data_IF_027946185594
#
_entry.id   IF_027946185594
#
_cell.length_a   1.000
_cell.length_b   1.000
_cell.length_c   1.000
_cell.angle_alpha   90.00
_cell.angle_beta   90.00
_cell.angle_gamma   90.00
#
_symmetry.space_group_name_H-M   'P 1'
#
loop_
_entity.id
_entity.type
_entity.pdbx_description
1 polymer ?
#
# COMPACT_ATOMS: atom_id res chain seq x y z
N UNK A 1 8.19 3.41 13.49
CA UNK A 1 8.38 2.70 12.44
C UNK A 1 7.91 3.46 11.26
N UNK A 2 8.71 2.84 10.10
CA UNK A 2 8.29 4.03 9.06
C UNK A 2 8.33 2.90 8.09
N UNK A 3 7.09 2.69 7.27
CA UNK A 3 6.47 1.90 5.96
C UNK A 3 5.95 2.27 4.92
N UNK A 4 6.67 2.14 3.62
CA UNK A 4 6.04 2.98 2.72
C UNK A 4 5.37 1.66 1.88
N UNK A 5 4.12 1.99 1.24
CA UNK A 5 3.29 0.95 0.52
C UNK A 5 3.26 1.42 -1.14
N UNK A 6 3.49 1.01 -1.64
CA UNK A 6 3.14 1.73 -2.98
C UNK A 6 2.51 0.30 -3.88
N UNK A 7 1.67 0.65 -4.93
CA UNK A 7 1.27 0.44 -5.94
C UNK A 7 0.72 0.99 -7.15
N UNK A 8 0.33 0.54 -8.53
CA UNK A 8 -0.47 1.58 -9.19
C UNK A 8 -1.88 1.59 -8.79
N UNK A 9 -2.44 2.75 -9.46
CA UNK A 9 -3.95 2.57 -9.29
C UNK A 9 -4.77 0.99 -9.46
N UNK A 10 -5.51 1.03 -8.74
CA UNK A 10 -6.51 -0.12 -8.32
C UNK A 10 -5.55 -1.90 -8.16
N UNK A 11 -4.27 -1.57 -7.91
CA UNK A 11 -3.81 -2.85 -7.21
C UNK A 11 -3.67 -3.12 -5.60
N UNK A 12 -4.82 -2.17 -5.35
CA UNK A 12 -5.23 -2.56 -4.03
C UNK A 12 -4.35 -2.77 -2.91
N UNK A 13 -3.34 -1.73 -2.91
CA UNK A 13 -2.46 -0.79 -2.12
C UNK A 13 -3.11 -0.12 -0.70
N UNK A 14 -4.19 0.75 -1.08
CA UNK A 14 -4.86 1.44 0.05
C UNK A 14 -5.88 0.22 0.59
N UNK A 15 -6.55 -0.62 0.23
CA UNK A 15 -7.50 -1.47 0.61
C UNK A 15 -6.60 -2.93 2.00
N UNK A 16 -5.40 -3.39 1.17
CA UNK A 16 -4.83 -4.38 2.06
C UNK A 16 -3.92 -3.40 3.09
N UNK A 17 -3.89 -2.63 2.78
CA UNK A 17 -2.81 -1.53 4.04
C UNK A 17 -4.21 -1.23 5.20
N UNK A 18 -5.40 -0.84 4.96
CA UNK A 18 -6.47 -0.94 6.44
C UNK A 18 -6.65 -2.25 6.68
N UNK A 19 -6.83 -2.89 6.02
CA UNK A 19 -6.41 -4.66 6.35
C UNK A 19 -5.59 -4.80 7.21
N UNK A 20 -4.31 -5.29 6.47
CA UNK A 20 -2.99 -5.49 7.45
C UNK A 20 -3.04 -4.82 8.97
N UNK A 21 -3.09 -3.09 8.64
CA UNK A 21 -3.45 -2.31 10.18
C UNK A 21 -4.47 -2.54 10.93
N UNK A 22 -5.84 -2.26 10.15
CA UNK A 22 -6.61 -3.07 11.12
C UNK A 22 -6.19 -4.31 12.07
N UNK A 23 -5.72 -5.47 11.42
CA UNK A 23 -5.31 -6.40 11.97
C UNK A 23 -4.52 -6.53 13.40
N UNK A 24 -3.41 -5.77 12.94
CA UNK A 24 -2.54 -5.64 13.71
C UNK A 24 -2.46 -4.77 15.05
N UNK A 25 -3.16 -3.20 14.46
CA UNK A 25 -3.50 -2.67 15.67
C UNK A 25 -4.91 -3.05 16.78
N UNK A 26 -5.69 -3.77 16.38
CA UNK A 26 -6.49 -4.81 17.08
C UNK A 26 -5.74 -5.44 18.17
N UNK A 27 -4.95 -6.43 17.58
CA UNK A 27 -4.02 -7.23 17.70
C UNK A 27 -3.16 -6.67 19.58
N UNK A 28 -2.76 -5.64 18.63
CA UNK A 28 -1.42 -5.04 19.70
C UNK A 28 -2.36 -4.19 21.10
N UNK A 29 -3.92 -3.80 20.48
CA UNK A 29 -4.48 -2.89 21.33
C UNK A 29 -4.18 -1.18 21.20
N UNK A 30 -3.46 -0.78 19.72
CA UNK A 30 -3.27 0.69 19.76
C UNK A 30 -4.28 0.67 18.49
N UNK A 31 -4.29 2.39 18.35
CA UNK A 31 -5.30 3.53 18.24
C UNK A 31 -4.74 4.00 16.61
N UNK A 32 -4.82 3.88 15.69
CA UNK A 32 -5.18 4.16 13.87
C UNK A 32 -5.42 5.12 13.90
N UNK A 33 -4.79 6.31 13.61
CA UNK A 33 -5.09 7.56 12.92
C UNK A 33 -4.63 7.72 11.45
N UNK A 34 -5.51 8.17 10.85
CA UNK A 34 -6.09 8.03 8.82
C UNK A 34 -6.04 9.57 8.35
N UNK A 35 -5.44 9.81 7.29
CA UNK A 35 -5.41 10.96 6.60
C UNK A 35 -5.49 10.05 5.35
N UNK A 36 -6.79 11.07 4.31
CA UNK A 36 -6.78 11.44 2.92
C UNK A 36 -7.64 9.72 2.79
N UNK A 37 -8.18 8.79 3.46
CA UNK A 37 -8.51 7.80 3.22
C UNK A 37 -10.36 8.23 2.57
N UNK A 38 -10.76 8.39 2.23
CA UNK A 38 -12.07 8.99 1.44
C UNK A 38 -12.66 7.96 1.82
N UNK A 39 -14.29 8.14 2.74
CA UNK A 39 -15.37 7.43 3.03
C UNK A 39 -15.01 6.32 3.63
N UNK A 40 -14.16 6.41 4.51
CA UNK A 40 -13.54 5.17 5.85
C UNK A 40 -14.93 5.34 6.21
N UNK A 41 -15.31 3.80 6.84
CA UNK A 41 -16.23 3.28 7.85
C UNK A 41 -15.50 2.78 9.01
N UNK A 42 -14.98 3.67 9.91
CA UNK A 42 -14.25 2.96 11.01
C UNK A 42 -15.04 2.45 12.21
N UNK A 43 -16.00 2.06 11.94
CA UNK A 43 -17.48 1.69 12.77
C UNK A 43 -17.43 0.02 12.35
N UNK A 44 -16.92 -0.69 10.62
CA UNK A 44 -16.43 -1.94 10.59
C UNK A 44 -15.17 -2.15 10.51
N UNK A 45 -14.39 -1.71 11.05
CA UNK A 45 -13.26 -2.31 11.39
C UNK A 45 -12.80 -2.19 12.75
N UNK A 46 -11.55 -3.20 13.35
CA UNK A 46 -11.61 -4.07 14.77
C UNK A 46 -11.32 -3.08 15.31
N UNK A 47 -9.84 -2.57 14.53
CA UNK A 47 -9.42 -1.21 15.67
C UNK A 47 -9.79 -0.26 15.38
N UNK A 48 -9.99 0.76 16.44
CA UNK A 48 -10.48 2.18 16.80
C UNK A 48 -9.45 3.16 15.73
N UNK A 49 -10.26 3.95 14.66
CA UNK A 49 -9.70 4.71 13.88
C UNK A 49 -10.36 6.00 13.87
N UNK A 50 -9.32 6.73 14.05
CA UNK A 50 -10.16 7.77 13.83
C UNK A 50 -9.35 8.90 12.87
N UNK A 51 -9.83 9.98 12.08
CA UNK A 51 -9.32 10.70 11.19
C UNK A 51 -8.35 11.51 11.72
N UNK A 52 -7.42 12.61 11.19
CA UNK A 52 -6.71 13.44 11.92
C UNK A 52 -6.91 14.79 10.05
N UNK A 53 -6.87 15.84 10.67
CA UNK A 53 -6.30 16.79 9.70
C UNK A 53 -5.32 17.35 8.83
N UNK A 54 -4.31 17.36 9.80
CA UNK A 54 -3.17 17.84 9.17
C UNK A 54 -1.93 17.11 9.56
N UNK A 55 -1.82 15.94 8.26
CA UNK A 55 -0.62 15.02 8.03
C UNK A 55 1.00 15.54 8.65
N UNK A 56 0.91 17.15 8.47
CA UNK A 56 2.06 17.37 8.66
C UNK A 56 2.79 17.41 10.16
N UNK A 57 1.68 17.26 10.92
CA UNK A 57 1.29 17.20 12.49
C UNK A 57 1.36 16.16 13.32
N UNK A 58 1.58 15.01 12.31
CA UNK A 58 1.27 13.45 12.94
C UNK A 58 2.50 13.21 13.55
N UNK A 59 3.56 13.61 14.45
CA UNK A 59 4.23 13.75 15.86
C UNK A 59 3.45 13.97 17.12
N UNK A 60 2.48 14.88 16.71
CA UNK A 60 2.12 15.73 17.71
C UNK A 60 0.32 14.63 18.45
N UNK A 61 0.55 13.22 17.59
CA UNK A 61 -0.79 12.42 17.76
C UNK A 61 -0.27 11.57 19.07
N UNK A 62 -1.02 10.92 20.01
CA UNK A 62 -1.13 10.22 21.20
C UNK A 62 0.26 8.72 20.54
N UNK A 63 1.11 8.84 21.73
CA UNK A 63 2.62 7.88 21.94
C UNK A 63 1.53 6.79 21.26
N UNK A 64 2.29 5.68 20.88
CA UNK A 64 1.93 4.30 19.99
C UNK A 64 1.02 4.42 19.17
N UNK A 65 0.57 5.91 18.98
CA UNK A 65 -0.21 5.34 17.58
C UNK A 65 0.26 4.92 16.34
N UNK A 66 -0.61 4.19 15.43
CA UNK A 66 -0.83 3.54 14.42
C UNK A 66 -0.95 4.77 13.28
N UNK A 67 -0.16 5.41 12.73
CA UNK A 67 -0.76 6.39 10.97
C UNK A 67 -0.99 6.15 10.16
N UNK A 68 -1.86 6.38 9.51
CA UNK A 68 -2.06 6.07 7.95
C UNK A 68 -1.95 7.06 7.01
N UNK A 69 -1.22 7.56 5.66
CA UNK A 69 -1.45 8.68 4.90
C UNK A 69 -1.84 7.84 4.06
N UNK A 70 -2.94 7.92 2.91
CA UNK A 70 -2.96 7.39 1.58
C UNK A 70 -2.71 8.96 0.62
N UNK A 71 -2.43 8.51 -0.60
CA UNK A 71 -1.47 9.68 -1.34
C UNK A 71 -0.79 10.69 -0.41
N UNK A 72 0.30 10.09 -0.20
CA UNK A 72 1.09 10.66 0.88
C UNK A 72 2.28 11.66 0.51
N UNK A 73 2.17 11.62 -1.00
CA UNK A 73 3.08 12.80 -1.97
C UNK A 73 2.89 14.15 -1.69
N UNK A 74 1.14 13.89 -1.34
CA UNK A 74 0.62 15.55 -1.30
C UNK A 74 1.54 16.23 -0.05
N UNK A 75 2.26 15.79 0.94
CA UNK A 75 2.26 15.64 2.29
C UNK A 75 4.05 16.18 2.44
N UNK A 76 4.53 14.43 2.39
CA UNK A 76 5.84 13.86 2.47
C UNK A 76 6.27 14.04 1.06
N UNK A 77 6.01 14.80 -0.13
CA UNK A 77 6.55 14.51 -1.36
C UNK A 77 7.82 15.05 -1.60
N UNK A 78 8.75 14.53 -2.41
CA UNK A 78 10.13 15.43 -2.99
C UNK A 78 10.14 16.87 -2.88
N UNK A 79 11.21 17.27 -2.30
CA UNK A 79 11.46 18.71 -2.10
C UNK A 79 12.91 18.77 -2.84
N UNK A 80 13.24 20.12 -2.76
CA UNK A 80 14.90 20.36 -3.44
C UNK A 80 16.08 19.80 -1.81
N UNK A 81 16.64 18.51 -2.62
CA UNK A 81 17.61 18.27 -1.58
C UNK A 81 18.40 19.04 -1.01
N UNK A 82 19.38 20.75 -1.35
CA UNK A 82 19.84 21.59 -0.76
C UNK A 82 18.90 21.95 0.28
N UNK A 83 17.52 22.34 0.38
CA UNK A 83 16.74 22.81 1.23
C UNK A 83 16.66 21.80 2.67
N UNK A 84 16.64 22.64 3.78
CA UNK A 84 16.63 22.19 5.06
C UNK A 84 15.34 21.23 5.48
N UNK A 85 15.16 20.13 5.37
CA UNK A 85 14.03 19.36 5.90
C UNK A 85 13.14 20.37 6.64
N UNK A 86 12.01 19.96 6.80
CA UNK A 86 10.84 20.74 7.70
C UNK A 86 11.01 19.78 8.74
N UNK A 87 10.16 20.27 9.62
CA UNK A 87 9.88 19.53 10.70
C UNK A 87 9.16 18.39 10.60
N UNK A 88 8.05 18.00 10.12
CA UNK A 88 7.48 16.94 9.69
C UNK A 88 8.47 15.86 9.05
N UNK A 89 9.28 16.22 8.00
CA UNK A 89 10.28 14.99 7.81
C UNK A 89 11.42 14.71 8.80
N UNK A 90 12.12 16.21 9.58
CA UNK A 90 13.08 15.10 10.82
C UNK A 90 12.05 15.06 11.75
N UNK A 91 11.08 15.04 12.24
CA UNK A 91 10.58 14.10 13.39
C UNK A 91 10.46 12.53 12.85
N UNK A 92 10.58 12.06 11.59
CA UNK A 92 10.42 10.71 11.44
C UNK A 92 11.92 10.32 11.74
N UNK A 93 13.20 10.73 12.44
CA UNK A 93 14.36 10.18 12.72
C UNK A 93 14.19 10.06 14.08
N UNK A 94 13.15 10.51 15.06
CA UNK A 94 12.99 10.22 16.46
C UNK A 94 11.50 9.63 16.94
N UNK A 95 10.93 9.22 15.48
CA UNK A 95 9.61 8.67 16.09
C UNK A 95 9.27 7.80 16.67
N UNK A 96 10.60 6.84 16.93
CA UNK A 96 10.94 5.16 17.50
C UNK A 96 10.77 5.78 19.23
N UNK A 97 10.95 6.90 20.05
CA UNK A 97 10.66 7.53 20.94
C UNK A 97 9.17 7.51 21.72
N UNK A 98 8.13 7.95 20.34
CA UNK A 98 6.76 8.13 20.72
C UNK A 98 6.55 7.36 20.44
N UNK A 99 6.60 5.82 20.22
CA UNK A 99 6.23 4.51 19.64
C UNK A 99 5.60 4.51 18.43
N UNK A 100 5.44 5.50 17.88
CA UNK A 100 4.72 5.53 16.08
C UNK A 100 5.06 4.55 15.47
N UNK A 101 4.18 4.18 14.70
CA UNK A 101 4.05 3.63 13.31
C UNK A 101 3.77 4.22 12.50
N UNK A 102 4.28 4.50 11.31
CA UNK A 102 3.53 5.40 10.28
C UNK A 102 3.70 4.63 8.55
N UNK A 103 2.85 4.39 8.18
CA UNK A 103 2.32 4.07 6.87
C UNK A 103 2.08 5.19 5.76
N UNK A 104 2.96 5.28 5.04
CA UNK A 104 3.03 6.51 3.87
C UNK A 104 2.28 5.37 2.57
N UNK A 105 1.17 5.73 1.97
CA UNK A 105 0.76 5.05 0.83
C UNK A 105 0.94 6.27 -0.16
N UNK A 106 1.47 5.62 -1.39
CA UNK A 106 2.00 6.35 -2.62
C UNK A 106 1.75 5.42 -3.58
N UNK A 107 1.76 5.88 -5.03
CA UNK A 107 1.68 4.87 -6.27
C UNK A 107 3.31 4.53 -6.75
N UNK A 108 4.29 5.88 -6.31
CA UNK A 108 6.08 5.28 -6.55
C UNK A 108 6.39 5.83 -5.04
N UNK A 109 7.26 4.87 -5.15
CA UNK A 109 7.97 5.52 -3.66
C UNK A 109 9.17 6.81 -3.93
N UNK A 110 9.47 6.81 -5.91
CA UNK A 110 10.03 8.36 -5.76
C UNK A 110 9.54 9.54 -5.92
N UNK A 111 8.54 9.21 -5.35
CA UNK A 111 6.80 10.45 -5.05
C UNK A 111 7.06 11.08 -3.63
N UNK A 112 8.05 10.80 -2.82
CA UNK A 112 8.06 10.46 -1.43
C UNK A 112 9.99 11.50 -1.46
N UNK A 113 9.84 11.94 -0.36
CA UNK A 113 10.91 12.59 0.15
C UNK A 113 11.76 11.80 0.40
N UNK A 114 13.39 11.71 -0.53
CA UNK A 114 14.59 10.69 -0.56
C UNK A 114 15.03 10.72 0.80
N UNK A 115 15.05 11.60 1.62
CA UNK A 115 15.21 11.30 3.68
C UNK A 115 14.20 10.28 4.32
N UNK A 116 13.41 10.33 3.89
CA UNK A 116 11.69 9.36 4.34
C UNK A 116 11.82 7.90 3.53
N UNK A 117 12.68 7.65 2.42
CA UNK A 117 13.04 6.86 1.52
C UNK A 117 14.19 5.91 2.20
N UNK A 118 15.08 6.62 3.05
CA UNK A 118 16.23 6.50 3.83
C UNK A 118 15.89 6.10 4.92
N UNK A 119 14.86 6.25 5.85
CA UNK A 119 14.51 5.85 6.84
C UNK A 119 13.57 4.95 7.17
N UNK A 120 13.29 4.39 5.92
CA UNK A 120 12.03 3.33 6.16
C UNK A 120 12.88 2.26 6.79
N UNK A 121 11.49 1.67 7.23
CA UNK A 121 11.70 0.48 7.93
C UNK A 121 11.36 -0.94 6.98
N UNK A 122 10.40 -0.90 6.39
CA UNK A 122 10.18 -1.43 5.49
C UNK A 122 9.49 -1.03 4.07
N UNK A 123 9.30 -1.45 2.58
CA UNK A 123 8.58 -1.28 1.61
C UNK A 123 7.78 -2.44 1.09
N UNK A 124 6.55 -2.19 1.22
CA UNK A 124 5.54 -3.31 0.44
C UNK A 124 5.01 -2.45 -0.92
N UNK A 125 5.08 -3.29 -2.20
CA UNK A 125 4.68 -3.07 -2.82
C UNK A 125 3.58 -4.41 -3.67
N UNK A 126 2.52 -3.70 -4.13
CA UNK A 126 1.50 -4.85 -4.27
C UNK A 126 1.21 -4.81 -5.62
N UNK A 127 1.34 -5.80 -6.60
CA UNK A 127 1.23 -5.72 -7.95
C UNK A 127 -0.07 -6.90 -8.42
N UNK A 128 -1.04 -6.11 -9.17
CA UNK A 128 -2.08 -6.91 -9.33
C UNK A 128 -1.80 -7.90 -10.79
N UNK A 129 -2.24 -9.16 -10.51
CA UNK A 129 -1.96 -10.46 -11.45
C UNK A 129 -2.95 -10.24 -12.59
N UNK A 130 -3.31 -9.68 -13.83
CA UNK A 130 -4.53 -9.63 -14.86
C UNK A 130 -5.90 -8.88 -14.53
N UNK A 131 -5.57 -8.13 -13.21
CA UNK A 131 -6.87 -6.94 -12.86
C UNK A 131 -7.79 -8.28 -12.36
N UNK A 132 -7.36 -9.63 -12.00
CA UNK A 132 -8.13 -10.23 -11.45
C UNK A 132 -8.26 -9.91 -9.53
N UNK A 133 -8.22 -10.68 -8.96
CA UNK A 133 -8.49 -10.55 -7.08
C UNK A 133 -7.29 -11.02 -6.60
N UNK A 134 -6.76 -11.92 -7.56
CA UNK A 134 -4.94 -12.02 -6.87
C UNK A 134 -4.13 -11.28 -7.02
N UNK A 135 -2.75 -10.39 -6.43
CA UNK A 135 -1.73 -9.95 -5.97
C UNK A 135 -1.10 -10.58 -5.16
N UNK A 136 0.01 -9.91 -6.04
CA UNK A 136 1.50 -10.12 -5.45
C UNK A 136 1.74 -8.81 -4.69
N UNK A 137 2.13 -9.78 -3.37
CA UNK A 137 2.86 -8.51 -2.52
C UNK A 137 4.35 -8.89 -2.25
N UNK A 138 4.80 -8.02 -2.53
CA UNK A 138 6.42 -7.53 -2.21
C UNK A 138 6.74 -7.18 -0.56
N UNK A 139 7.77 -7.52 -0.19
CA UNK A 139 8.04 -7.10 1.21
C UNK A 139 9.66 -6.98 1.02
N UNK A 140 10.31 -5.86 1.44
CA UNK A 140 11.65 -5.06 1.48
C UNK A 140 11.81 -4.47 2.67
N UNK A 141 13.22 -5.06 2.76
CA UNK A 141 13.43 -3.56 4.83
C UNK A 141 14.14 -2.36 4.01
N UNK A 142 14.34 -2.37 2.91
CA UNK A 142 14.81 -0.97 2.24
C UNK A 142 14.01 -0.91 0.98
N UNK A 143 13.44 0.45 0.35
CA UNK A 143 12.43 0.88 -0.58
C UNK A 143 13.91 0.68 -1.61
N UNK A 144 12.86 -0.08 -2.63
CA UNK A 144 12.43 -0.65 -3.89
C UNK A 144 12.21 0.78 -4.87
N UNK A 145 13.64 1.02 -5.38
CA UNK A 145 13.08 2.63 -6.19
C UNK A 145 12.56 2.59 -7.40
N UNK A 146 12.75 1.41 -7.83
CA UNK A 146 12.39 1.15 -9.48
C UNK A 146 11.08 -0.09 -9.60
N UNK A 147 9.80 0.29 -8.80
CA UNK A 147 9.01 -0.41 -9.00
C UNK A 147 8.43 -1.24 -9.95
N UNK A 148 9.00 -0.09 -11.42
CA UNK A 148 8.42 -0.88 -12.45
C UNK A 148 9.32 -1.98 -13.07
N UNK A 149 10.38 -2.36 -12.49
CA UNK A 149 10.87 -3.79 -12.89
C UNK A 149 11.12 -4.53 -12.36
N UNK A 150 10.88 -5.84 -13.08
CA UNK A 150 10.73 -7.05 -12.42
C UNK A 150 11.91 -7.34 -11.33
N UNK A 151 12.92 -7.10 -12.12
CA UNK A 151 14.70 -7.67 -11.57
C UNK A 151 14.70 -6.86 -10.23
N UNK A 152 14.40 -5.71 -9.70
CA UNK A 152 14.19 -4.77 -9.02
C UNK A 152 13.68 -5.53 -7.65
N UNK A 153 12.52 -6.87 -7.58
CA UNK A 153 11.97 -7.68 -6.47
C UNK A 153 13.10 -8.68 -6.56
N UNK A 154 13.95 -9.10 -6.78
CA UNK A 154 14.74 -10.28 -6.93
C UNK A 154 15.02 -10.82 -5.55
N UNK A 155 15.19 -9.64 -4.82
CA UNK A 155 15.23 -10.11 -2.93
C UNK A 155 13.87 -9.60 -2.32
N UNK A 156 13.52 -9.37 -2.65
CA UNK A 156 12.53 -9.15 -1.82
C UNK A 156 11.04 -10.31 -1.77
N UNK A 157 10.95 -10.30 -0.42
CA UNK A 157 9.70 -11.35 0.50
C UNK A 157 8.77 -11.68 -0.50
N UNK A 158 8.36 -12.49 -1.54
CA UNK A 158 6.91 -12.73 -2.31
C UNK A 158 6.00 -13.27 -1.88
N UNK A 159 4.96 -13.36 -1.65
CA UNK A 159 3.39 -13.47 -0.95
C UNK A 159 2.59 -13.32 -2.21
N UNK A 160 1.62 -14.42 -2.60
CA UNK A 160 0.29 -14.13 -3.29
C UNK A 160 -0.37 -14.44 -2.34
N UNK A 161 -1.07 -12.95 -2.27
CA UNK A 161 -2.09 -12.64 -1.74
C UNK A 161 -3.90 -12.55 -2.16
N UNK A 162 -4.88 -12.54 -1.69
CA UNK A 162 -6.19 -12.15 -2.53
C UNK A 162 -6.69 -11.16 -1.67
N UNK A 163 -7.20 -9.98 -2.77
CA UNK A 163 -8.07 -9.22 -1.95
C UNK A 163 -9.35 -9.67 -1.09
N UNK A 164 -9.65 -9.00 0.19
CA UNK A 164 -10.20 -9.92 0.86
C UNK A 164 -11.93 -8.75 0.95
N UNK A 165 -12.92 -9.68 0.43
CA UNK A 165 -14.34 -9.04 0.10
C UNK A 165 -14.75 -8.38 1.61
N UNK A 166 -14.14 -8.74 2.52
CA UNK A 166 -14.93 -8.20 4.00
C UNK A 166 -14.33 -6.74 4.41
N UNK A 167 -13.47 -6.21 3.56
CA UNK A 167 -12.60 -4.59 3.49
C UNK A 167 -13.38 -4.05 1.93
N UNK A 168 -14.19 -4.82 1.05
CA UNK A 168 -15.15 -4.02 0.18
C UNK A 168 -16.40 -3.60 0.77
N UNK A 169 -16.13 -1.85 0.63
CA UNK A 169 -16.83 -0.56 1.04
C UNK A 169 -16.87 -0.06 2.03
N UNK A 170 -15.79 -0.31 2.60
CA UNK A 170 -15.14 0.16 4.12
C UNK A 170 -14.82 1.61 3.65
N UNK A 171 -13.99 1.57 2.61
CA UNK A 171 -13.84 3.19 2.18
C UNK A 171 -14.09 3.27 0.67
N UNK A 172 -14.10 4.72 0.22
CA UNK A 172 -14.54 4.76 -1.00
C UNK A 172 -13.28 4.90 -1.94
N UNK A 173 -12.81 3.87 -3.07
CA UNK A 173 -12.12 3.92 -3.72
C UNK A 173 -12.18 4.85 -5.04
N UNK A 174 -11.66 5.76 -5.25
CA UNK A 174 -11.10 6.59 -6.44
C UNK A 174 -11.41 5.89 -7.82
N UNK A 175 -11.46 4.36 -7.76
CA UNK A 175 -11.41 3.79 -8.89
C UNK A 175 -12.93 2.79 -8.50
N UNK A 176 -14.09 3.28 -7.91
CA UNK A 176 -14.90 3.05 -7.17
C UNK A 176 -16.19 2.37 -8.34
N UNK A 177 -15.56 2.24 -9.95
CA UNK A 177 -16.56 1.48 -10.82
C UNK A 177 -15.98 0.62 -11.62
N UNK A 178 -15.04 -0.08 -11.48
CA UNK A 178 -14.35 -0.91 -12.25
C UNK A 178 -15.27 -2.60 -12.02
N UNK A 179 -16.18 -2.48 -12.72
CA UNK A 179 -16.67 -3.59 -13.33
C UNK A 179 -15.26 -4.68 -13.39
N UNK A 180 -15.14 -5.70 -12.76
CA UNK A 180 -14.20 -7.32 -12.47
C UNK A 180 -14.39 -7.78 -14.08
N UNK A 181 -14.34 -7.08 -15.01
CA UNK A 181 -14.45 -8.24 -16.43
C UNK A 181 -12.70 -8.77 -16.38
N UNK A 182 -12.55 -9.89 -15.63
CA UNK A 182 -11.46 -10.97 -15.94
C UNK A 182 -11.42 -10.72 -17.62
N UNK A 183 -10.88 -10.35 -18.45
CA UNK A 183 -10.41 -10.54 -19.78
C UNK A 183 -8.90 -11.33 -19.46
N UNK A 184 -9.31 -12.57 -19.75
CA UNK A 184 -8.63 -13.47 -20.11
C UNK A 184 -7.51 -12.85 -21.43
N UNK A 185 -5.96 -12.85 -21.55
CA UNK A 185 -5.05 -12.16 -22.27
C UNK A 185 -6.08 -13.57 -23.73
N UNK A 186 -5.70 -12.39 -25.05
CA UNK A 186 -6.69 -13.20 -26.23
C UNK A 186 -5.31 -14.34 -26.33
N UNK A 187 -4.24 -14.24 -26.18
CA UNK A 187 -2.88 -15.65 -26.45
C UNK A 187 -3.16 -16.67 -25.68
N UNK A 188 -3.66 -16.50 -24.35
CA UNK A 188 -4.30 -17.70 -23.59
C UNK A 188 -5.47 -18.36 -23.98
N UNK A 189 -6.25 -18.08 -24.51
CA UNK A 189 -7.71 -18.55 -25.67
C UNK A 189 -6.87 -19.48 -26.53
N UNK A 190 -6.28 -18.55 -27.60
CA UNK A 190 -5.69 -18.92 -28.47
C UNK A 190 -4.71 -20.48 -28.28
N UNK A 191 -4.11 -20.63 -26.88
CA UNK A 191 -3.50 -21.37 -26.64
C UNK A 191 -4.02 -22.86 -26.13
N UNK A 192 -5.37 -22.43 -25.85
CA UNK A 192 -6.48 -23.66 -24.82
C UNK A 192 -6.53 -24.05 -26.37
N UNK A 193 -7.14 -23.27 -27.41
CA UNK A 193 -7.79 -23.32 -28.91
C UNK A 193 -6.97 -24.64 -29.65
N UNK A 194 -5.71 -24.08 -29.56
CA UNK A 194 -4.57 -25.46 -30.17
C UNK A 194 -4.43 -26.14 -29.48
N UNK A 195 -4.45 -26.59 -27.86
CA UNK A 195 -4.43 -27.66 -27.24
C UNK A 195 -5.04 -28.31 -27.56
N UNK A 196 -6.37 -27.75 -27.21
CA UNK A 196 -8.30 -28.36 -27.25
C UNK A 196 -7.81 -29.20 -29.00
N UNK A 197 -7.54 -28.87 -30.01
CA UNK A 197 -7.76 -29.23 -31.26
C UNK A 197 -6.75 -30.32 -31.66
N UNK A 198 -5.25 -30.32 -31.04
CA UNK A 198 -4.33 -31.00 -31.05
C UNK A 198 -4.88 -32.28 -30.39
N UNK A 199 -5.72 -32.23 -29.44
CA UNK A 199 -6.11 -33.51 -28.49
C UNK A 199 -7.14 -34.03 -29.60
N UNK A 200 -8.42 -32.99 -29.95
CA UNK A 200 -9.11 -33.96 -30.84
C UNK A 200 -8.85 -34.55 -31.90
N UNK A 201 -7.51 -34.07 -32.41
CA UNK A 201 -7.35 -35.23 -33.62
C UNK A 201 -6.29 -35.81 -33.20
N UNK A 202 -6.32 -36.09 -32.32
CA UNK A 202 -5.25 -37.30 -31.67
C UNK A 202 -5.99 -38.51 -31.37
N UNK A 203 -7.32 -38.46 -31.31
CA UNK A 203 -8.29 -39.45 -31.23
C UNK A 203 -9.03 -39.92 -33.00
#
# INVERSE_FOLDING_TARGET
MLYIRTGKPGHGKTLNTIKEVDQKAHAEGRTVYFHNINGLQPEQLKASWYKFDDPEKWFELPNDSVIVVDEAQGWFGGRDPRARPPEHITRFETMRHSGHEVHLITQDPRYLDVHLRRLCNGHVHYWRVFKSQQLLRFVSEAVIEKVEVKSSFKDADKKTIRLDKKYFGVYTSTQGQHHFQAKMPTKFIMAMLVISAAVYMSY
#
